data_IF_858531197878
#
_entry.id   IF_858531197878
#
_cell.length_a   1.000
_cell.length_b   1.000
_cell.length_c   1.000
_cell.angle_alpha   90.00
_cell.angle_beta   90.00
_cell.angle_gamma   90.00
#
_symmetry.space_group_name_H-M   'P 1'
#
loop_
_entity.id
_entity.type
_entity.pdbx_description
1 polymer ?
#
# COMPACT_ATOMS: atom_id res chain seq x y z
N UNK A 1 25.61 2.14 -24.96
CA UNK A 1 24.47 1.62 -24.71
C UNK A 1 24.59 2.42 -23.31
N UNK A 2 23.87 3.49 -23.04
CA UNK A 2 23.21 4.23 -22.05
C UNK A 2 22.46 3.66 -21.14
N UNK A 3 23.49 3.26 -19.99
CA UNK A 3 22.22 2.37 -18.82
C UNK A 3 20.84 3.56 -18.54
N UNK A 4 19.76 3.38 -18.24
CA UNK A 4 18.82 4.26 -18.30
C UNK A 4 19.28 4.50 -16.84
N UNK A 5 19.69 5.32 -15.60
CA UNK A 5 19.41 5.89 -14.60
C UNK A 5 17.59 6.22 -14.49
N UNK A 6 17.61 4.39 -13.91
CA UNK A 6 15.90 5.34 -12.98
C UNK A 6 15.86 5.88 -11.90
N UNK A 7 15.28 7.30 -11.70
CA UNK A 7 15.49 8.14 -10.88
C UNK A 7 13.89 8.07 -10.74
N UNK A 8 13.37 8.22 -9.11
CA UNK A 8 12.29 8.46 -8.90
C UNK A 8 11.18 9.36 -10.07
N UNK A 9 10.08 9.24 -10.20
CA UNK A 9 9.08 9.82 -11.39
C UNK A 9 9.59 10.12 -12.64
N UNK A 10 10.74 9.12 -12.94
CA UNK A 10 11.28 9.17 -14.73
C UNK A 10 9.63 8.70 -15.23
N UNK A 11 9.05 7.27 -15.06
CA UNK A 11 7.55 7.23 -15.81
C UNK A 11 6.89 8.41 -16.26
N UNK A 12 6.52 8.96 -15.01
CA UNK A 12 5.78 10.41 -15.23
C UNK A 12 5.69 11.54 -15.91
N UNK A 13 7.15 11.61 -15.60
CA UNK A 13 7.75 12.64 -16.48
C UNK A 13 7.94 11.99 -18.32
N UNK A 14 8.32 10.95 -18.24
CA UNK A 14 8.26 10.16 -20.33
C UNK A 14 6.97 10.32 -20.15
N UNK A 15 5.92 9.78 -19.50
CA UNK A 15 4.22 9.88 -19.92
C UNK A 15 3.88 11.20 -19.89
N UNK A 16 4.27 11.95 -19.60
CA UNK A 16 3.94 13.67 -19.63
C UNK A 16 4.34 14.16 -21.12
N UNK A 17 5.31 13.68 -21.60
CA UNK A 17 6.37 14.45 -22.49
C UNK A 17 5.76 13.55 -23.82
N UNK A 18 6.03 12.23 -23.90
CA UNK A 18 4.86 11.75 -24.96
C UNK A 18 3.38 12.05 -25.08
N UNK A 19 2.48 12.50 -24.36
CA UNK A 19 1.44 12.92 -24.44
C UNK A 19 1.58 14.61 -24.59
N UNK A 20 2.20 15.54 -24.10
CA UNK A 20 2.13 16.89 -24.51
C UNK A 20 2.86 17.18 -25.92
N UNK A 21 4.34 16.40 -25.97
CA UNK A 21 5.04 16.45 -27.18
C UNK A 21 5.43 17.89 -27.53
N UNK A 22 5.36 18.93 -28.48
CA UNK A 22 6.14 19.94 -28.50
C UNK A 22 5.38 21.24 -27.84
N UNK A 23 3.74 20.80 -27.01
CA UNK A 23 3.49 21.33 -25.97
C UNK A 23 3.95 21.16 -24.23
N UNK A 24 4.85 20.79 -24.09
CA UNK A 24 5.34 20.41 -23.08
C UNK A 24 5.83 21.93 -22.26
N UNK A 25 5.69 21.56 -20.97
CA UNK A 25 6.39 22.94 -20.08
C UNK A 25 6.48 22.22 -19.01
N UNK A 26 7.46 22.77 -18.30
CA UNK A 26 8.42 22.42 -17.35
C UNK A 26 7.28 22.91 -16.05
N UNK A 27 7.61 23.91 -15.74
CA UNK A 27 6.15 24.43 -14.79
C UNK A 27 4.79 23.76 -15.14
N UNK A 28 4.32 23.17 -15.88
CA UNK A 28 2.91 22.49 -16.13
C UNK A 28 3.58 21.09 -15.72
N UNK A 29 4.50 20.34 -15.73
CA UNK A 29 4.40 19.40 -15.23
C UNK A 29 4.72 19.48 -13.84
N UNK A 30 5.61 20.32 -13.11
CA UNK A 30 5.59 20.26 -11.77
C UNK A 30 4.45 20.43 -11.24
N UNK A 31 3.54 21.31 -11.41
CA UNK A 31 2.08 21.62 -11.11
C UNK A 31 1.13 20.04 -11.17
N UNK A 32 1.51 19.55 -12.57
CA UNK A 32 0.19 18.32 -12.71
C UNK A 32 0.72 17.36 -11.44
N UNK A 33 2.50 16.96 -11.36
CA UNK A 33 2.78 15.98 -10.74
C UNK A 33 3.06 16.30 -9.28
N UNK A 34 2.56 17.20 -8.98
CA UNK A 34 2.85 18.13 -7.82
C UNK A 34 2.71 17.14 -6.18
N UNK A 35 2.04 15.87 -6.07
CA UNK A 35 1.59 15.34 -4.82
C UNK A 35 3.38 14.05 -4.91
N UNK A 36 3.50 13.56 -6.54
CA UNK A 36 4.16 12.53 -6.47
C UNK A 36 5.77 13.22 -6.51
N UNK A 37 6.15 14.63 -6.65
CA UNK A 37 6.96 15.23 -6.51
C UNK A 37 7.10 16.03 -4.93
N UNK A 38 6.10 15.83 -4.07
CA UNK A 38 6.28 16.14 -2.81
C UNK A 38 6.66 15.18 -1.89
N UNK A 39 6.76 13.89 -2.50
CA UNK A 39 6.72 12.21 -1.85
C UNK A 39 8.55 12.19 -2.45
N UNK A 40 8.91 12.52 -3.55
CA UNK A 40 10.18 12.29 -3.85
C UNK A 40 11.47 13.18 -3.93
N UNK A 41 11.36 14.54 -2.50
CA UNK A 41 12.00 15.05 -2.08
C UNK A 41 13.23 14.56 -1.47
N UNK A 42 14.43 15.21 -2.29
CA UNK A 42 15.64 14.09 -1.91
C UNK A 42 16.58 15.57 -1.07
N UNK A 43 15.90 16.89 -1.00
CA UNK A 43 17.47 17.87 -0.70
C UNK A 43 16.43 19.13 -0.06
N UNK A 44 16.73 19.65 1.00
CA UNK A 44 15.66 20.95 1.53
C UNK A 44 16.57 21.96 0.57
N UNK A 45 17.05 21.53 -0.30
CA UNK A 45 17.65 22.92 -0.96
C UNK A 45 16.84 23.57 -2.27
N UNK A 46 15.80 24.36 -2.77
CA UNK A 46 15.47 24.77 -3.35
C UNK A 46 16.16 24.25 -5.31
N UNK A 47 17.11 24.94 -4.69
CA UNK A 47 17.94 24.75 -6.09
C UNK A 47 18.71 23.48 -6.70
N UNK A 48 19.24 22.13 -5.62
CA UNK A 48 18.71 22.26 -5.77
C UNK A 48 18.32 20.63 -6.39
N UNK A 49 16.79 20.73 -6.12
CA UNK A 49 15.93 20.40 -6.49
C UNK A 49 15.43 20.24 -7.47
N UNK A 50 15.09 22.18 -8.35
CA UNK A 50 15.02 22.01 -9.41
C UNK A 50 16.05 22.08 -10.27
N UNK A 51 16.98 21.88 -10.15
CA UNK A 51 18.25 21.67 -11.46
C UNK A 51 18.26 20.62 -11.60
N UNK A 52 18.04 19.64 -10.47
CA UNK A 52 17.89 18.39 -10.37
C UNK A 52 16.76 17.55 -11.69
N UNK A 53 15.31 18.35 -11.06
CA UNK A 53 14.28 18.15 -11.92
C UNK A 53 14.51 18.67 -13.27
N UNK A 54 15.00 19.88 -13.70
CA UNK A 54 14.62 20.21 -14.83
C UNK A 54 16.04 19.68 -15.82
N UNK A 55 17.12 19.15 -15.10
CA UNK A 55 18.41 18.49 -15.74
C UNK A 55 17.54 16.82 -16.55
N UNK A 56 16.48 16.13 -15.64
CA UNK A 56 16.33 15.21 -15.98
C UNK A 56 14.72 15.58 -16.82
N UNK A 57 14.47 16.67 -16.74
CA UNK A 57 13.23 17.09 -18.04
C UNK A 57 14.24 17.31 -19.22
N UNK A 58 15.26 18.07 -19.27
CA UNK A 58 16.05 17.80 -20.46
C UNK A 58 16.27 16.68 -21.03
N UNK A 59 17.14 15.95 -20.17
CA UNK A 59 17.86 14.42 -20.70
C UNK A 59 16.47 13.94 -21.11
N UNK A 60 15.03 13.72 -20.44
CA UNK A 60 14.09 13.09 -21.27
C UNK A 60 13.45 13.97 -22.43
N UNK A 61 13.34 14.99 -22.39
CA UNK A 61 13.52 15.69 -24.14
C UNK A 61 14.15 15.29 -25.22
N UNK A 62 15.30 15.13 -24.65
CA UNK A 62 16.28 15.13 -25.59
C UNK A 62 16.11 13.29 -26.35
N UNK A 63 16.27 12.57 -25.15
CA UNK A 63 15.83 10.96 -25.47
C UNK A 63 14.93 10.25 -26.17
N UNK A 64 13.54 11.42 -26.20
CA UNK A 64 12.21 11.17 -26.83
C UNK A 64 12.57 11.93 -28.27
N UNK A 65 13.46 12.64 -28.52
CA UNK A 65 14.04 13.47 -29.60
C UNK A 65 12.77 14.77 -30.06
N UNK A 66 12.48 15.24 -28.97
CA UNK A 66 11.43 16.21 -29.11
C UNK A 66 12.35 17.13 -29.72
N UNK A 67 11.70 18.20 -30.77
CA UNK A 67 12.61 19.11 -31.67
C UNK A 67 13.44 20.30 -30.49
N UNK A 68 14.90 20.61 -31.55
CA UNK A 68 15.32 22.10 -30.65
C UNK A 68 14.93 22.83 -30.40
N UNK A 69 13.57 23.21 -31.25
CA UNK A 69 13.34 24.58 -30.48
C UNK A 69 12.29 24.48 -29.40
N UNK A 70 11.77 22.81 -28.98
CA UNK A 70 11.38 22.84 -27.81
C UNK A 70 12.55 23.00 -26.61
N UNK A 71 13.57 22.82 -26.48
CA UNK A 71 14.28 22.75 -25.37
C UNK A 71 14.86 24.22 -25.60
N UNK A 72 14.56 25.56 -26.24
CA UNK A 72 15.58 26.73 -26.38
C UNK A 72 14.35 27.38 -25.50
N UNK A 73 12.86 26.73 -26.19
CA UNK A 73 11.61 27.09 -24.93
C UNK A 73 11.29 26.80 -23.67
N UNK A 74 11.84 26.14 -23.49
CA UNK A 74 11.65 25.43 -22.10
C UNK A 74 12.87 25.96 -20.82
N UNK A 75 14.17 26.29 -21.64
CA UNK A 75 15.12 26.93 -21.44
C UNK A 75 14.19 28.54 -20.84
N UNK A 76 13.95 29.40 -21.95
CA UNK A 76 13.27 30.42 -21.53
C UNK A 76 12.14 30.56 -20.54
N UNK A 77 11.66 29.42 -20.48
CA UNK A 77 10.14 29.62 -19.67
C UNK A 77 11.18 29.07 -18.10
N UNK A 78 12.26 28.24 -17.99
CA UNK A 78 12.87 28.09 -16.84
C UNK A 78 13.37 29.40 -16.51
N UNK A 79 13.63 30.08 -17.12
CA UNK A 79 14.97 31.48 -16.63
C UNK A 79 13.43 32.48 -16.25
N UNK A 80 12.40 32.56 -17.36
CA UNK A 80 11.19 33.26 -17.00
C UNK A 80 10.28 33.26 -15.63
N UNK A 81 10.54 32.10 -15.22
CA UNK A 81 9.68 31.66 -14.12
C UNK A 81 10.59 31.05 -13.06
N UNK A 82 11.35 31.74 -12.93
CA UNK A 82 12.34 31.71 -11.65
C UNK A 82 12.30 32.25 -10.25
N UNK A 83 11.23 33.10 -9.94
CA UNK A 83 10.70 33.47 -8.91
C UNK A 83 9.82 32.48 -8.56
N UNK A 84 8.82 32.25 -9.36
CA UNK A 84 7.61 30.98 -9.23
C UNK A 84 8.15 29.69 -8.68
N UNK A 85 9.58 29.09 -9.45
CA UNK A 85 10.05 27.85 -9.17
C UNK A 85 10.67 28.54 -7.66
N UNK A 86 11.77 29.10 -7.41
CA UNK A 86 11.62 29.05 -6.02
C UNK A 86 10.12 28.79 -4.92
N UNK A 87 9.59 29.76 -5.21
CA UNK A 87 8.36 29.66 -4.25
C UNK A 87 7.51 28.20 -4.17
N UNK A 88 7.34 27.49 -5.38
CA UNK A 88 6.40 25.92 -5.86
C UNK A 88 7.86 25.27 -4.77
N UNK A 89 9.10 25.10 -5.02
CA UNK A 89 9.69 24.28 -4.38
C UNK A 89 9.97 24.85 -2.81
N UNK A 90 9.92 25.51 -2.93
CA UNK A 90 9.86 26.38 -1.32
C UNK A 90 8.74 25.42 -0.62
N UNK A 91 7.42 26.10 -1.03
CA UNK A 91 6.69 25.25 -0.48
C UNK A 91 6.73 23.84 -0.76
N UNK A 92 6.96 22.98 -1.73
CA UNK A 92 7.12 21.60 -1.85
C UNK A 92 7.92 21.04 -0.27
N UNK A 93 9.40 21.93 0.01
CA UNK A 93 9.70 21.59 0.93
C UNK A 93 9.09 21.94 2.36
N UNK A 94 8.31 22.76 2.75
CA UNK A 94 7.68 23.17 3.58
C UNK A 94 6.85 21.79 3.76
N UNK A 95 5.86 21.96 2.66
CA UNK A 95 4.67 20.43 2.31
C UNK A 95 5.17 19.02 3.09
N UNK A 96 6.39 18.80 2.62
CA UNK A 96 7.07 17.74 2.67
C UNK A 96 7.55 17.96 4.54
N UNK A 97 8.18 18.67 4.97
CA UNK A 97 8.38 19.18 6.53
C UNK A 97 6.89 18.89 7.52
N UNK A 98 5.77 19.59 7.04
CA UNK A 98 4.85 19.28 7.66
C UNK A 98 3.87 17.95 7.47
N UNK A 99 4.23 17.12 6.63
CA UNK A 99 4.35 15.86 6.44
C UNK A 99 4.64 14.88 7.27
N UNK A 100 6.16 15.16 7.37
CA UNK A 100 6.88 14.62 8.86
C UNK A 100 6.50 14.57 10.35
N UNK A 101 5.85 15.80 10.52
CA UNK A 101 5.49 16.00 11.81
C UNK A 101 3.72 15.95 12.11
N UNK A 102 3.60 14.97 12.61
CA UNK A 102 1.94 15.08 13.53
C UNK A 102 1.02 16.11 12.83
N UNK A 103 0.39 15.52 12.24
CA UNK A 103 -0.82 16.05 11.43
C UNK A 103 -1.28 17.08 12.09
N UNK A 104 -0.94 18.59 12.00
CA UNK A 104 -1.72 19.50 12.35
C UNK A 104 -2.98 20.30 11.12
N UNK A 105 -3.84 20.16 10.83
CA UNK A 105 -5.13 20.36 10.61
C UNK A 105 -5.53 21.43 9.24
N UNK A 106 -4.12 21.65 8.78
CA UNK A 106 -4.53 22.62 6.97
C UNK A 106 -4.79 22.03 6.25
N UNK A 107 -4.80 20.79 5.67
CA UNK A 107 -4.49 19.55 4.82
C UNK A 107 -6.11 19.54 4.71
N UNK A 108 -6.67 19.03 5.31
CA UNK A 108 -8.03 18.08 5.80
C UNK A 108 -8.94 18.91 4.40
N UNK A 109 -8.76 20.52 3.87
CA UNK A 109 -9.58 21.25 3.43
C UNK A 109 -9.57 21.20 1.72
N UNK A 110 -8.46 20.94 1.29
CA UNK A 110 -8.04 20.29 -0.53
C UNK A 110 -7.92 19.27 -1.15
N UNK A 111 -7.86 18.12 -0.15
CA UNK A 111 -8.68 16.78 -0.50
C UNK A 111 -10.10 16.48 -0.82
N UNK A 112 -10.91 17.27 0.76
CA UNK A 112 -12.23 17.83 0.61
C UNK A 112 -12.85 18.42 -0.69
N UNK A 113 -12.02 19.41 -1.09
CA UNK A 113 -12.44 19.89 -2.60
C UNK A 113 -12.78 19.16 -3.78
N UNK A 114 -11.70 18.22 -4.15
CA UNK A 114 -11.92 17.21 -5.08
C UNK A 114 -12.66 16.46 -5.23
N UNK A 115 -12.68 15.52 -3.69
CA UNK A 115 -13.70 14.29 -3.43
C UNK A 115 -15.71 14.43 -4.10
N UNK A 116 -15.47 16.05 -3.23
CA UNK A 116 -17.27 16.70 -3.47
C UNK A 116 -17.85 16.58 -4.88
N UNK A 117 -16.75 16.81 -5.78
CA UNK A 117 -16.77 17.00 -7.25
C UNK A 117 -16.88 15.63 -7.93
N UNK A 118 -16.66 14.47 -7.20
CA UNK A 118 -16.36 13.17 -7.86
C UNK A 118 -17.58 12.78 -7.51
N UNK A 119 -18.14 12.91 -5.99
CA UNK A 119 -19.66 12.60 -5.95
C UNK A 119 -20.95 13.23 -6.59
N UNK A 120 -20.47 14.37 -6.86
CA UNK A 120 -21.61 14.77 -7.70
C UNK A 120 -21.52 14.44 -9.48
N UNK A 121 -21.20 13.30 -9.44
CA UNK A 121 -21.36 12.72 -10.89
C UNK A 121 -21.96 11.70 -10.86
N UNK A 122 -22.60 10.62 -9.62
CA UNK A 122 -23.18 9.86 -9.34
C UNK A 122 -24.32 10.09 -9.20
N UNK A 123 -24.65 11.37 -9.05
CA UNK A 123 -26.37 11.29 -9.09
C UNK A 123 -27.47 11.01 -9.65
N UNK A 124 -27.05 11.03 -10.98
CA UNK A 124 -28.38 10.87 -11.53
C UNK A 124 -29.15 9.05 -11.26
N UNK A 125 -28.77 8.64 -10.60
CA UNK A 125 -29.70 7.03 -10.27
C UNK A 125 -29.06 6.73 -8.87
N UNK A 126 -29.96 7.01 -8.29
CA UNK A 126 -30.66 6.18 -6.83
C UNK A 126 -31.71 6.82 -5.98
N UNK A 127 -32.41 5.43 -5.71
CA UNK A 127 -33.93 5.63 -4.79
C UNK A 127 -33.58 6.70 -3.87
N UNK A 128 -34.67 7.14 -3.24
CA UNK A 128 -35.31 8.03 -1.99
C UNK A 128 -34.83 7.94 -0.84
N UNK A 129 -34.51 6.32 -0.33
CA UNK A 129 -34.10 6.10 1.11
C UNK A 129 -33.01 6.71 1.00
N UNK A 130 -31.46 6.33 -0.07
CA UNK A 130 -30.31 6.29 -0.21
C UNK A 130 -30.06 8.30 0.06
N UNK A 131 -30.73 8.91 -0.51
CA UNK A 131 -31.00 10.26 -0.41
C UNK A 131 -31.29 11.56 1.17
N UNK A 132 -32.19 10.48 1.64
CA UNK A 132 -32.36 11.05 3.32
C UNK A 132 -31.18 10.58 4.12
N UNK A 133 -30.45 9.39 4.24
CA UNK A 133 -29.35 9.32 5.14
C UNK A 133 -28.39 9.95 4.27
N UNK A 134 -27.93 9.93 3.49
CA UNK A 134 -27.10 10.84 3.06
C UNK A 134 -27.54 12.47 3.49
N UNK A 135 -28.31 13.05 3.91
CA UNK A 135 -29.11 14.35 4.15
C UNK A 135 -28.72 14.43 5.24
N UNK A 136 -29.18 13.04 6.16
CA UNK A 136 -28.72 13.03 7.78
C UNK A 136 -27.44 12.82 8.15
N UNK A 137 -26.23 11.97 7.56
CA UNK A 137 -25.29 12.29 7.96
C UNK A 137 -24.57 13.09 7.42
N UNK A 138 -24.64 14.23 6.42
CA UNK A 138 -23.90 15.27 6.20
C UNK A 138 -24.43 16.19 7.30
N UNK A 139 -25.72 16.27 7.80
CA UNK A 139 -26.25 17.46 9.04
C UNK A 139 -25.33 16.92 10.38
N UNK A 140 -25.22 15.73 10.38
CA UNK A 140 -24.77 15.54 12.11
C UNK A 140 -22.95 15.55 11.53
N UNK A 141 -22.50 15.57 10.37
CA UNK A 141 -21.03 16.03 10.19
C UNK A 141 -21.00 17.73 10.23
N UNK A 142 -21.99 18.78 9.87
CA UNK A 142 -22.04 20.10 9.87
C UNK A 142 -22.26 20.64 11.12
N UNK A 143 -23.32 19.80 11.94
CA UNK A 143 -23.45 19.87 13.60
C UNK A 143 -22.07 19.44 14.36
N UNK A 144 -21.47 18.50 13.77
CA UNK A 144 -20.21 18.24 15.12
C UNK A 144 -19.35 18.76 14.25
N UNK A 145 -18.89 19.42 12.92
CA UNK A 145 -17.22 20.29 12.53
C UNK A 145 -16.42 20.39 13.34
N UNK A 146 -16.82 21.20 14.56
CA UNK A 146 -15.98 21.29 15.75
C UNK A 146 -15.56 20.41 16.40
N UNK A 147 -15.98 19.42 16.40
CA UNK A 147 -15.73 18.55 17.81
C UNK A 147 -14.29 17.62 17.62
N UNK A 148 -14.12 18.02 18.17
CA UNK A 148 -12.10 17.09 18.25
C UNK A 148 -12.43 15.72 18.06
N UNK A 149 -13.20 14.62 18.71
CA UNK A 149 -13.50 13.70 18.45
C UNK A 149 -13.51 13.31 17.05
N UNK A 150 -15.34 13.95 16.50
CA UNK A 150 -15.64 13.38 15.00
C UNK A 150 -14.57 13.93 13.90
N UNK A 151 -13.86 15.31 14.33
CA UNK A 151 -13.09 15.30 13.54
C UNK A 151 -12.10 14.33 12.76
N UNK A 152 -11.15 13.48 14.21
CA UNK A 152 -10.18 12.61 14.31
C UNK A 152 -10.85 11.29 13.71
N UNK A 153 -12.18 10.93 14.16
CA UNK A 153 -12.73 9.67 13.35
C UNK A 153 -12.76 9.99 11.79
N UNK A 154 -13.48 11.42 11.44
CA UNK A 154 -13.47 11.22 9.56
C UNK A 154 -11.78 11.61 9.16
N UNK A 155 -10.58 12.02 9.82
CA UNK A 155 -9.37 11.93 9.02
C UNK A 155 -8.94 10.66 9.10
N UNK A 156 -8.86 9.94 10.44
CA UNK A 156 -9.14 8.60 10.04
C UNK A 156 -9.68 7.90 9.28
N UNK A 157 -10.98 7.65 9.32
CA UNK A 157 -11.77 7.30 8.23
C UNK A 157 -11.09 7.78 6.73
N UNK A 158 -10.42 8.71 6.76
CA UNK A 158 -10.03 9.32 5.13
C UNK A 158 -8.57 8.68 4.55
N UNK A 159 -7.80 8.35 5.87
CA UNK A 159 -6.80 7.86 5.96
C UNK A 159 -6.55 6.16 5.48
N UNK A 160 -7.82 5.82 5.96
CA UNK A 160 -8.37 4.20 5.51
C UNK A 160 -8.57 4.35 4.24
N UNK A 161 -9.29 4.98 3.87
CA UNK A 161 -9.54 5.02 2.28
C UNK A 161 -8.32 5.18 1.31
N UNK A 162 -7.90 6.16 1.66
CA UNK A 162 -6.69 6.53 0.57
C UNK A 162 -5.75 5.49 0.66
N UNK A 163 -5.56 4.85 1.91
CA UNK A 163 -4.41 3.45 1.69
C UNK A 163 -4.83 2.49 1.23
N UNK A 164 -6.72 2.35 1.27
CA UNK A 164 -6.99 1.39 0.21
C UNK A 164 -7.00 1.32 -0.79
N UNK A 165 -7.40 2.68 -1.62
CA UNK A 165 -7.44 3.37 -2.80
C UNK A 165 -5.82 2.63 -3.62
N UNK A 166 -5.37 3.04 -2.80
CA UNK A 166 -3.33 2.80 -3.18
C UNK A 166 -3.26 1.76 -2.97
N UNK A 167 -3.44 0.92 -2.19
CA UNK A 167 -3.30 -0.41 -2.61
C UNK A 167 -4.12 -1.54 -3.37
N UNK A 168 -4.91 -0.78 -3.88
CA UNK A 168 -5.37 -1.28 -5.10
C UNK A 168 -5.11 -1.07 -6.04
N UNK A 169 -4.21 0.58 -6.74
CA UNK A 169 -3.04 0.47 -7.27
C UNK A 169 -2.02 0.64 -7.60
N UNK A 170 -1.44 -1.09 -6.73
CA UNK A 170 -0.30 -1.17 -6.27
C UNK A 170 0.79 -0.20 -5.51
N UNK A 171 0.52 0.43 -5.04
CA UNK A 171 0.82 1.38 -3.88
C UNK A 171 0.65 0.87 -2.86
N UNK A 172 1.61 -0.03 -1.72
CA UNK A 172 1.42 -0.79 -0.47
C UNK A 172 1.54 0.24 0.61
N UNK A 173 2.74 1.60 0.49
CA UNK A 173 3.05 2.26 1.26
C UNK A 173 2.27 3.13 2.03
N UNK A 174 1.08 3.78 1.61
CA UNK A 174 -0.07 4.29 2.58
C UNK A 174 -0.27 3.39 3.54
N UNK A 175 -0.55 2.32 2.98
CA UNK A 175 -0.66 1.02 3.52
C UNK A 175 -0.33 0.46 5.15
N UNK A 176 0.95 -0.02 4.61
CA UNK A 176 1.96 -0.24 5.10
C UNK A 176 2.24 0.84 6.51
N UNK A 177 2.34 2.13 6.45
CA UNK A 177 2.25 3.45 6.99
C UNK A 177 0.78 3.06 8.25
N UNK A 178 -0.14 3.46 7.85
CA UNK A 178 -1.28 3.11 9.02
C UNK A 178 -0.84 1.97 9.78
N UNK A 179 -0.91 0.51 9.37
CA UNK A 179 -0.49 -0.72 10.24
C UNK A 179 0.48 -0.72 11.03
N UNK A 180 1.44 0.32 10.57
CA UNK A 180 2.90 0.78 11.83
C UNK A 180 2.12 1.88 12.53
N UNK A 181 1.28 2.34 12.18
CA UNK A 181 0.55 3.59 13.41
C UNK A 181 -0.39 2.74 14.02
N UNK A 182 -1.12 1.48 13.82
CA UNK A 182 -1.84 0.73 14.71
C UNK A 182 -1.26 -0.34 15.48
N UNK A 183 -0.08 -0.84 14.82
CA UNK A 183 0.95 -1.79 15.56
C UNK A 183 1.67 -1.19 16.62
N UNK A 184 2.00 0.40 16.13
CA UNK A 184 2.55 1.40 17.58
C UNK A 184 1.86 1.28 18.80
N UNK A 185 0.04 1.75 18.38
CA UNK A 185 -0.44 1.96 19.53
C UNK A 185 -0.87 0.53 20.70
N UNK A 186 -0.78 -0.63 20.26
CA UNK A 186 -0.43 -1.73 21.32
C UNK A 186 0.02 -1.34 22.39
N UNK A 187 0.05 -1.77 23.08
CA UNK A 187 0.57 -1.65 24.82
C UNK A 187 2.07 -2.93 24.22
N UNK A 188 3.31 -2.35 25.06
CA UNK A 188 4.53 -3.37 25.13
C UNK A 188 4.61 -4.65 25.37
N UNK A 189 3.13 -4.51 26.23
CA UNK A 189 2.84 -6.01 27.18
C UNK A 189 2.67 -6.95 25.76
N UNK A 190 1.84 -6.97 24.94
CA UNK A 190 1.65 -7.66 23.43
C UNK A 190 2.81 -7.75 23.05
N UNK A 191 4.14 -7.09 22.72
CA UNK A 191 5.14 -8.03 21.83
C UNK A 191 5.37 -8.80 22.46
N UNK A 192 5.30 -9.89 23.39
CA UNK A 192 5.47 -11.05 23.74
C UNK A 192 4.84 -12.27 23.52
N UNK A 193 3.28 -11.82 23.06
CA UNK A 193 2.38 -12.88 22.72
C UNK A 193 1.56 -12.41 21.39
N UNK A 194 1.84 -11.25 20.87
CA UNK A 194 1.39 -10.84 19.39
C UNK A 194 1.81 -12.10 18.48
N UNK A 195 1.22 -12.24 17.18
CA UNK A 195 1.47 -13.37 15.90
C UNK A 195 0.28 -13.18 15.26
N UNK A 196 0.34 -14.00 14.49
CA UNK A 196 -0.27 -13.96 12.96
C UNK A 196 -1.60 -13.90 13.25
N UNK A 197 -2.25 -14.42 14.08
CA UNK A 197 -3.79 -13.58 14.43
C UNK A 197 -4.06 -12.24 14.78
N UNK A 198 -3.22 -12.39 15.83
CA UNK A 198 -3.73 -10.84 16.36
C UNK A 198 -3.02 -9.69 14.89
N UNK A 199 -1.97 -9.82 14.22
CA UNK A 199 -1.39 -9.26 12.96
C UNK A 199 -2.96 -9.24 11.77
N UNK A 200 -3.41 -10.37 11.82
CA UNK A 200 -4.26 -10.71 10.82
C UNK A 200 -5.80 -9.46 11.02
N UNK A 201 -6.58 -9.67 12.42
CA UNK A 201 -7.53 -8.90 13.19
C UNK A 201 -7.33 -7.60 12.88
N UNK A 202 -5.56 -6.65 12.76
CA UNK A 202 -5.30 -5.57 12.79
C UNK A 202 -5.60 -4.93 11.43
N UNK A 203 -4.72 -6.00 10.28
CA UNK A 203 -4.99 -5.52 8.96
C UNK A 203 -6.81 -5.53 8.58
N UNK A 204 -7.38 -6.31 9.33
CA UNK A 204 -8.55 -6.60 8.85
C UNK A 204 -9.70 -5.23 9.17
N UNK A 205 -9.48 -4.51 10.64
CA UNK A 205 -9.15 -3.46 11.22
C UNK A 205 -9.34 -2.22 9.94
N UNK A 206 -8.56 -2.20 9.39
CA UNK A 206 -7.68 -1.21 8.57
C UNK A 206 -8.50 -1.09 6.96
N UNK A 207 -9.19 -2.48 6.71
CA UNK A 207 -9.81 -2.43 5.42
C UNK A 207 -11.09 -1.95 5.68
N UNK A 208 -11.73 -1.55 4.65
CA UNK A 208 -13.18 -1.59 4.53
C UNK A 208 -13.91 -2.86 4.26
N UNK A 209 -14.86 -2.93 5.20
CA UNK A 209 -15.50 -4.52 5.51
C UNK A 209 -16.22 -5.10 4.62
N UNK A 210 -16.69 -3.85 3.95
CA UNK A 210 -17.19 -4.52 2.20
C UNK A 210 -16.32 -5.27 1.21
N UNK A 211 -15.12 -4.83 1.17
CA UNK A 211 -14.30 -4.66 0.28
C UNK A 211 -13.39 -6.19 0.94
N UNK A 212 -13.09 -6.35 2.42
CA UNK A 212 -12.47 -7.20 2.78
C UNK A 212 -12.71 -8.63 3.29
N UNK A 213 -12.20 -9.87 2.82
CA UNK A 213 -12.62 -11.11 2.66
C UNK A 213 -11.37 -11.79 3.65
N UNK A 214 -11.20 -11.76 4.75
CA UNK A 214 -10.08 -13.04 5.44
C UNK A 214 -10.36 -13.89 5.61
N UNK A 215 -9.44 -14.52 5.67
CA UNK A 215 -9.30 -16.29 5.35
C UNK A 215 -9.78 -17.22 4.06
N UNK A 216 -9.73 -16.44 3.14
CA UNK A 216 -10.55 -16.58 1.91
C UNK A 216 -9.54 -17.94 1.19
N UNK A 217 -10.81 -18.92 1.19
CA UNK A 217 -10.99 -20.67 1.16
C UNK A 217 -10.54 -20.63 -0.10
N UNK A 218 -9.96 -21.66 -0.62
CA UNK A 218 -9.23 -22.35 -1.57
C UNK A 218 -9.35 -23.62 -1.96
N UNK A 219 -9.37 -24.17 -2.81
CA UNK A 219 -9.11 -25.48 -3.28
C UNK A 219 -8.13 -26.01 -4.04
N UNK A 220 -6.75 -26.31 -3.36
CA UNK A 220 -5.28 -25.82 -4.10
C UNK A 220 -4.98 -27.18 -4.79
N UNK A 221 -5.32 -28.50 -4.00
CA UNK A 221 -4.85 -29.19 -4.99
C UNK A 221 -6.14 -30.47 -4.88
N UNK A 222 -7.06 -30.57 -5.77
CA UNK A 222 -8.34 -31.49 -5.32
C UNK A 222 -8.09 -33.13 -5.00
N UNK A 223 -6.61 -33.17 -6.09
CA UNK A 223 -5.65 -34.39 -6.27
C UNK A 223 -5.34 -35.12 -4.70
N UNK A 224 -5.10 -34.48 -3.24
CA UNK A 224 -4.53 -34.78 -2.19
C UNK A 224 -5.64 -34.62 -1.23
N UNK A 225 -5.20 -36.18 -0.21
CA UNK A 225 -6.56 -36.32 0.84
C UNK A 225 -6.46 -35.16 1.62
N UNK A 226 -7.90 -34.55 1.90
CA UNK A 226 -8.05 -33.62 3.27
C UNK A 226 -7.20 -33.49 4.34
N UNK A 227 -6.17 -32.30 4.71
CA UNK A 227 -5.41 -32.35 5.75
C UNK A 227 -3.68 -32.41 5.26
N UNK A 228 -3.74 -32.27 3.63
CA UNK A 228 -2.59 -32.46 2.67
C UNK A 228 -1.78 -31.72 1.88
N UNK A 229 -2.82 -30.26 2.21
CA UNK A 229 -2.80 -29.03 1.23
C UNK A 229 -3.78 -29.46 0.06
N UNK A 230 -4.91 -30.01 0.57
CA UNK A 230 -6.03 -30.04 -0.12
C UNK A 230 -6.49 -28.91 -0.13
N UNK A 231 -6.70 -27.85 0.83
CA UNK A 231 -7.20 -26.95 0.69
C UNK A 231 -6.11 -25.64 1.47
N UNK A 232 -6.40 -24.32 1.14
CA UNK A 232 -5.78 -23.72 1.34
C UNK A 232 -6.61 -21.70 1.52
N UNK A 233 -5.94 -21.30 2.33
CA UNK A 233 -6.64 -20.31 2.90
C UNK A 233 -5.92 -18.91 3.31
N UNK A 234 -6.07 -18.23 2.22
CA UNK A 234 -4.83 -16.42 1.77
C UNK A 234 -5.86 -16.15 2.95
N UNK A 235 -4.93 -14.89 3.80
CA UNK A 235 -5.16 -13.94 4.67
C UNK A 235 -5.89 -13.58 4.79
N UNK A 236 -5.75 -12.88 3.64
CA UNK A 236 -6.96 -11.48 3.10
C UNK A 236 -7.06 -11.38 1.89
N UNK A 237 -8.06 -11.68 1.29
CA UNK A 237 -8.39 -11.10 -0.06
C UNK A 237 -9.11 -9.79 -0.42
N UNK A 238 -8.55 -8.66 -1.06
CA UNK A 238 -9.24 -7.75 -0.75
C UNK A 238 -9.34 -7.26 -2.28
N UNK A 239 -11.09 -7.19 -2.37
CA UNK A 239 -12.14 -6.45 -3.45
C UNK A 239 -11.55 -5.27 -3.98
N UNK A 240 -11.57 -4.96 -5.82
CA UNK A 240 -11.59 -3.61 -5.83
C UNK A 240 -12.96 -2.98 -6.19
N UNK A 241 -12.81 -1.76 -5.67
CA UNK A 241 -14.47 -1.31 -5.96
C UNK A 241 -15.40 -1.08 -7.65
N UNK A 242 -14.44 -1.17 -8.29
CA UNK A 242 -14.44 -1.09 -10.03
C UNK A 242 -14.62 -2.70 -10.73
N UNK A 243 -14.33 -3.47 -9.36
CA UNK A 243 -14.08 -5.05 -9.89
C UNK A 243 -13.02 -5.90 -10.65
N UNK A 244 -11.73 -4.90 -10.92
CA UNK A 244 -10.72 -5.06 -11.41
C UNK A 244 -9.42 -4.49 -10.46
N UNK A 245 -8.37 -5.67 -10.47
CA UNK A 245 -6.84 -5.33 -9.99
C UNK A 245 -7.12 -5.73 -8.41
N UNK A 246 -7.86 -6.55 -7.93
CA UNK A 246 -8.20 -7.45 -6.78
C UNK A 246 -6.98 -7.69 -6.12
N UNK A 247 -6.35 -7.40 -4.84
CA UNK A 247 -5.11 -8.03 -4.09
C UNK A 247 -5.46 -8.37 -2.96
N UNK A 248 -4.55 -9.49 -3.12
CA UNK A 248 -4.48 -10.28 -1.90
C UNK A 248 -3.03 -9.77 -1.08
N UNK A 249 -3.47 -10.16 0.27
CA UNK A 249 -2.50 -10.00 1.10
C UNK A 249 -2.18 -11.46 2.00
N UNK A 250 -0.70 -11.61 2.01
CA UNK A 250 -0.41 -12.52 2.74
C UNK A 250 0.40 -11.86 3.75
N UNK A 251 0.02 -12.45 5.25
CA UNK A 251 0.83 -11.89 6.39
C UNK A 251 1.67 -12.91 7.28
N UNK A 252 2.49 -12.18 7.37
CA UNK A 252 3.46 -13.25 8.26
C UNK A 252 4.34 -11.90 9.76
N UNK A 253 4.39 -12.64 10.57
CA UNK A 253 4.47 -12.06 12.12
C UNK A 253 5.98 -12.88 12.50
N UNK A 254 6.77 -12.18 12.78
CA UNK A 254 8.00 -12.81 13.56
C UNK A 254 7.83 -12.20 15.34
N UNK A 255 7.72 -12.94 16.16
CA UNK A 255 7.38 -12.64 17.33
C UNK A 255 8.91 -12.31 17.86
N UNK A 256 9.51 -11.20 18.43
CA UNK A 256 10.26 -10.80 19.52
C UNK A 256 11.24 -12.20 20.26
N UNK A 257 9.86 -13.13 20.58
CA UNK A 257 10.63 -13.76 22.03
C UNK A 257 11.03 -15.15 20.92
N UNK A 258 10.67 -15.17 19.55
CA UNK A 258 11.53 -16.31 18.54
C UNK A 258 12.39 -15.69 18.57
N UNK A 259 12.68 -14.57 18.75
CA UNK A 259 14.75 -14.17 17.90
C UNK A 259 15.52 -14.16 18.71
N UNK A 260 15.26 -14.58 20.20
CA UNK A 260 16.02 -14.66 21.55
C UNK A 260 16.95 -15.82 21.72
N UNK A 261 17.03 -16.56 20.92
CA UNK A 261 17.44 -18.23 20.85
C UNK A 261 18.91 -17.99 22.25
N UNK A 262 19.61 -16.58 22.20
CA UNK A 262 21.07 -16.95 22.73
C UNK A 262 21.30 -16.58 24.36
N UNK A 263 20.03 -15.72 24.87
CA UNK A 263 19.79 -15.63 26.64
C UNK A 263 18.84 -16.76 27.27
N UNK A 264 19.48 -17.37 28.35
CA UNK A 264 19.33 -18.00 29.33
C UNK A 264 17.30 -18.22 29.77
N UNK A 265 17.29 -16.25 29.78
CA UNK A 265 16.24 -16.27 30.56
C UNK A 265 14.86 -15.56 29.66
N UNK A 266 13.92 -15.60 30.08
CA UNK A 266 12.79 -14.91 29.43
C UNK A 266 12.97 -13.47 29.10
N UNK A 267 12.49 -12.77 28.40
CA UNK A 267 13.13 -11.29 28.17
C UNK A 267 11.56 -10.69 28.76
N UNK A 268 11.94 -9.58 29.30
CA UNK A 268 10.61 -8.99 30.28
C UNK A 268 9.81 -7.94 28.60
N UNK A 269 8.84 -6.88 29.00
CA UNK A 269 8.22 -6.47 28.22
C UNK A 269 9.48 -5.25 27.64
N UNK A 270 10.59 -4.59 28.86
CA UNK A 270 11.36 -3.79 28.30
C UNK A 270 12.69 -4.26 27.45
N UNK A 271 12.74 -5.09 27.69
CA UNK A 271 13.60 -5.99 26.87
C UNK A 271 13.54 -6.51 25.30
N UNK A 272 12.10 -6.55 25.22
CA UNK A 272 11.32 -6.71 23.72
C UNK A 272 11.27 -5.23 23.09
N UNK A 273 10.79 -4.53 24.05
CA UNK A 273 10.61 -2.92 23.26
C UNK A 273 12.30 -2.06 23.03
N UNK A 274 13.03 -2.22 23.90
CA UNK A 274 14.19 -2.38 23.46
C UNK A 274 15.04 -3.04 22.17
N UNK A 275 14.79 -4.18 21.69
CA UNK A 275 15.21 -4.72 20.88
C UNK A 275 13.98 -4.22 19.56
N UNK A 276 12.97 -4.08 19.69
CA UNK A 276 11.95 -3.87 18.60
C UNK A 276 12.48 -2.55 17.87
N UNK A 277 12.78 -1.48 18.83
CA UNK A 277 13.65 -0.24 18.71
C UNK A 277 14.81 -0.49 18.09
N UNK A 278 15.71 -1.49 18.58
CA UNK A 278 17.09 -2.06 17.76
C UNK A 278 16.54 -2.47 16.61
N UNK A 279 15.58 -3.38 16.18
CA UNK A 279 15.18 -3.81 14.79
C UNK A 279 14.98 -2.89 13.53
N UNK A 280 14.14 -1.77 14.62
CA UNK A 280 13.55 -0.90 13.51
C UNK A 280 14.93 -0.43 12.68
N UNK A 281 15.64 -0.26 13.20
CA UNK A 281 17.31 0.95 12.43
C UNK A 281 18.13 -0.20 11.50
N UNK A 282 17.94 -1.87 11.89
CA UNK A 282 18.61 -2.63 11.44
C UNK A 282 18.55 -2.39 9.84
N UNK A 283 19.06 -2.86 8.99
CA UNK A 283 19.23 -2.98 7.73
C UNK A 283 18.78 -4.29 7.37
N UNK A 284 17.98 -4.56 6.18
CA UNK A 284 17.31 -5.44 5.59
C UNK A 284 18.07 -7.09 5.79
N UNK A 285 19.23 -6.65 5.12
CA UNK A 285 20.37 -7.91 4.40
C UNK A 285 20.50 -8.65 6.07
N UNK A 286 20.30 -8.01 6.99
CA UNK A 286 21.14 -8.47 8.22
C UNK A 286 19.70 -8.74 9.12
N UNK A 287 18.94 -8.36 8.70
CA UNK A 287 17.22 -9.08 9.46
C UNK A 287 17.04 -9.81 9.07
N UNK A 288 17.16 -9.92 7.78
CA UNK A 288 16.91 -11.34 6.88
C UNK A 288 17.48 -12.47 7.12
N UNK A 289 18.76 -12.78 7.29
CA UNK A 289 19.53 -13.20 7.96
C UNK A 289 19.64 -13.80 9.19
N UNK A 290 18.57 -13.46 10.11
CA UNK A 290 18.35 -13.58 12.11
C UNK A 290 17.85 -15.35 12.00
N UNK A 291 18.42 -16.06 12.65
CA UNK A 291 17.92 -16.78 13.09
C UNK A 291 16.41 -16.89 13.81
N UNK A 292 15.75 -17.75 13.29
CA UNK A 292 14.40 -17.37 14.03
C UNK A 292 13.58 -18.89 14.88
N UNK A 293 13.51 -19.22 15.41
CA UNK A 293 12.79 -20.04 16.28
C UNK A 293 11.28 -20.15 16.41
N UNK A 294 10.51 -21.55 16.28
CA UNK A 294 9.01 -20.97 16.56
C UNK A 294 8.76 -22.68 17.11
N UNK A 295 7.66 -22.33 17.78
CA UNK A 295 7.23 -23.96 17.71
C UNK A 295 6.20 -24.59 17.26
N UNK A 296 6.67 -25.37 16.27
CA UNK A 296 5.45 -26.36 15.24
C UNK A 296 4.86 -26.74 16.18
N UNK A 297 3.63 -26.66 16.01
CA UNK A 297 2.17 -27.69 16.43
C UNK A 297 2.21 -29.18 15.12
N UNK A 298 2.73 -28.86 14.42
CA UNK A 298 2.69 -30.43 13.49
C UNK A 298 3.76 -30.91 13.60
N UNK A 299 4.98 -30.56 14.01
CA UNK A 299 6.28 -31.09 14.15
C UNK A 299 6.20 -31.52 15.74
N UNK A 300 5.03 -30.62 16.37
CA UNK A 300 5.51 -30.78 17.94
C UNK A 300 7.35 -30.89 18.51
N UNK A 301 8.06 -29.57 17.38
CA UNK A 301 9.38 -29.41 18.29
C UNK A 301 9.36 -27.90 18.33
N UNK A 302 10.27 -27.58 18.40
CA UNK A 302 11.06 -26.09 18.24
C UNK A 302 11.66 -26.12 16.51
N UNK A 303 10.97 -25.54 15.98
CA UNK A 303 12.05 -25.47 14.65
C UNK A 303 13.00 -24.42 14.64
N UNK A 304 14.36 -23.94 13.56
CA UNK A 304 15.01 -22.79 13.47
C UNK A 304 14.78 -22.96 11.63
N UNK A 305 14.25 -21.47 11.57
CA UNK A 305 14.50 -20.97 10.12
C UNK A 305 15.66 -19.50 10.08
N UNK A 306 15.07 -18.77 9.22
CA UNK A 306 15.59 -17.26 9.15
C UNK A 306 14.30 -16.82 9.03
N UNK A 307 14.17 -15.21 9.07
CA UNK A 307 13.43 -14.19 9.18
C UNK A 307 13.49 -14.23 7.01
N UNK A 308 14.25 -13.93 6.62
CA UNK A 308 14.34 -14.36 5.17
C UNK A 308 13.83 -15.69 4.43
N UNK A 309 13.90 -16.41 4.98
CA UNK A 309 13.26 -18.05 4.37
C UNK A 309 11.70 -17.98 4.87
N UNK A 310 11.06 -17.18 6.14
CA UNK A 310 9.83 -17.46 6.26
C UNK A 310 9.08 -16.03 5.29
N UNK A 311 9.89 -14.96 4.92
CA UNK A 311 9.36 -14.17 3.63
C UNK A 311 9.27 -14.96 2.76
N UNK A 312 10.48 -15.75 2.11
CA UNK A 312 10.46 -16.58 0.95
C UNK A 312 9.20 -17.19 0.81
N UNK A 313 8.42 -18.27 1.67
CA UNK A 313 7.69 -18.93 1.97
C UNK A 313 6.52 -18.91 1.58
N UNK A 314 6.29 -17.28 2.39
CA UNK A 314 4.83 -16.54 2.22
C UNK A 314 5.11 -16.18 0.97
N UNK A 315 5.87 -15.63 0.21
CA UNK A 315 5.90 -15.34 -1.62
C UNK A 315 5.40 -16.60 -2.15
N UNK A 316 6.22 -17.79 -2.18
CA UNK A 316 5.66 -18.42 -2.69
C UNK A 316 4.04 -19.54 -2.82
N UNK A 317 3.65 -19.09 -1.01
CA UNK A 317 2.53 -19.25 -1.09
C UNK A 317 1.38 -18.23 -1.25
N UNK A 318 1.95 -17.21 -1.85
CA UNK A 318 0.96 -16.12 -2.04
C UNK A 318 0.86 -16.34 -3.67
N UNK A 319 1.87 -16.75 -4.37
CA UNK A 319 2.23 -16.88 -5.88
C UNK A 319 1.12 -18.12 -5.94
N UNK A 320 1.12 -19.51 -5.57
CA UNK A 320 0.41 -20.47 -5.42
C UNK A 320 -1.38 -20.31 -5.37
N UNK A 321 -1.43 -19.18 -4.19
CA UNK A 321 -2.40 -18.66 -4.25
C UNK A 321 -3.53 -18.25 -5.58
N UNK A 322 -2.81 -16.82 -5.65
CA UNK A 322 -2.85 -16.45 -7.02
C UNK A 322 -3.28 -17.23 -8.50
N UNK A 323 -2.34 -17.67 -8.66
CA UNK A 323 -2.72 -18.96 -9.58
C UNK A 323 -3.70 -19.92 -9.30
N UNK A 324 -4.22 -20.02 -7.95
CA UNK A 324 -5.54 -20.76 -8.15
C UNK A 324 -6.84 -20.13 -7.95
N UNK A 325 -6.75 -18.32 -7.40
CA UNK A 325 -8.05 -17.70 -7.61
C UNK A 325 -8.20 -17.47 -9.26
N UNK A 326 -6.83 -17.43 -9.89
CA UNK A 326 -7.20 -17.09 -11.53
C UNK A 326 -7.95 -18.24 -12.21
N UNK A 327 -8.18 -19.06 -11.17
CA UNK A 327 -8.96 -20.60 -11.91
C UNK A 327 -10.57 -20.25 -11.64
N UNK A 328 -10.76 -18.95 -11.65
CA UNK A 328 -12.22 -18.98 -10.74
C UNK A 328 -13.18 -19.83 -9.93
N UNK A 329 -13.96 -19.97 -9.98
CA UNK A 329 -14.94 -21.00 -8.91
C UNK A 329 -14.63 -22.30 -8.76
N UNK A 330 -14.30 -23.08 -7.92
CA UNK A 330 -13.69 -24.42 -8.09
C UNK A 330 -15.59 -25.32 -8.15
N UNK A 331 -15.70 -25.97 -8.95
CA UNK A 331 -16.81 -26.49 -9.24
C UNK A 331 -17.40 -27.70 -7.98
N UNK A 332 -15.82 -28.56 -7.41
CA UNK A 332 -16.13 -29.45 -6.46
C UNK A 332 -14.76 -29.10 -5.54
N UNK A 333 -14.71 -29.94 -4.19
CA UNK A 333 -13.28 -30.36 -3.81
C UNK A 333 -12.24 -30.95 -4.74
N UNK A 334 -13.02 -31.24 -5.96
CA UNK A 334 -11.51 -32.33 -6.96
C UNK A 334 -10.70 -31.16 -8.28
N UNK A 335 -11.84 -29.72 -7.64
CA UNK A 335 -11.28 -28.96 -8.88
C UNK A 335 -10.80 -27.79 -8.42
N UNK A 336 -9.39 -27.17 -8.36
CA UNK A 336 -8.89 -26.38 -8.41
C UNK A 336 -9.07 -24.92 -8.44
N UNK A 337 -9.69 -24.19 -7.17
CA UNK A 337 -10.09 -22.52 -7.40
C UNK A 337 -10.56 -22.43 -6.23
N UNK A 338 -11.30 -21.43 -6.10
CA UNK A 338 -11.85 -20.66 -5.25
C UNK A 338 -13.19 -21.46 -4.80
N UNK A 339 -13.11 -21.81 -3.01
CA UNK A 339 -13.84 -22.11 -2.91
C UNK A 339 -14.68 -21.69 -1.22
N UNK A 340 -15.22 -20.39 -1.90
CA UNK A 340 -15.69 -19.38 -0.50
C UNK A 340 -17.15 -18.67 -0.88
N UNK A 341 -18.05 -19.28 -0.22
CA UNK A 341 -19.18 -18.62 -0.31
C UNK A 341 -19.77 -17.19 -0.44
N UNK A 342 -18.34 -16.01 0.60
CA UNK A 342 -18.88 -15.13 0.39
C UNK A 342 -18.70 -14.37 -0.38
N UNK A 343 -18.19 -14.95 -1.34
CA UNK A 343 -17.97 -14.70 -2.90
C UNK A 343 -18.33 -14.40 -4.47
N UNK A 344 -19.61 -13.97 -4.76
CA UNK A 344 -19.92 -14.69 -6.36
C UNK A 344 -18.90 -14.04 -7.47
N UNK A 345 -18.16 -14.79 -7.93
CA UNK A 345 -17.81 -15.38 -9.24
C UNK A 345 -18.24 -15.23 -10.68
N UNK A 346 -17.94 -14.30 -11.67
CA UNK A 346 -18.11 -13.86 -12.63
C UNK A 346 -17.67 -13.87 -13.81
N UNK A 347 -17.73 -14.02 -15.07
CA UNK A 347 -16.73 -14.12 -16.08
C UNK A 347 -16.69 -12.88 -16.23
N UNK A 348 -15.40 -12.49 -17.05
CA UNK A 348 -15.32 -10.94 -17.14
C UNK A 348 -14.12 -10.59 -18.12
N UNK A 349 -13.69 -9.54 -19.10
CA UNK A 349 -12.78 -9.08 -19.43
C UNK A 349 -11.25 -9.53 -18.41
N UNK A 350 -10.32 -10.23 -18.72
CA UNK A 350 -9.11 -10.43 -18.66
C UNK A 350 -8.87 -9.00 -17.75
N UNK A 351 -8.33 -9.21 -16.36
CA UNK A 351 -8.39 -8.26 -15.49
C UNK A 351 -7.11 -8.71 -14.43
N UNK A 352 -6.70 -8.29 -13.53
CA UNK A 352 -4.85 -8.48 -12.42
C UNK A 352 -5.28 -9.09 -11.38
N UNK A 353 -5.01 -9.97 -10.92
CA UNK A 353 -4.54 -10.16 -9.06
C UNK A 353 -3.38 -9.75 -9.03
N UNK A 354 -3.35 -8.37 -7.73
CA UNK A 354 -2.06 -8.42 -7.42
C UNK A 354 -1.81 -8.84 -5.88
N UNK A 355 -0.77 -8.99 -5.67
CA UNK A 355 -0.05 -9.65 -4.18
C UNK A 355 0.97 -8.98 -3.79
N UNK A 356 0.56 -8.88 -2.46
CA UNK A 356 1.86 -8.52 -1.57
C UNK A 356 1.91 -9.20 -0.26
N UNK A 357 3.32 -9.72 0.00
CA UNK A 357 3.71 -9.99 1.55
C UNK A 357 3.76 -9.38 2.09
N UNK A 358 3.29 -8.76 3.60
CA UNK A 358 3.52 -8.64 4.49
C UNK A 358 4.24 -8.99 5.69
N UNK A 359 5.60 -8.75 6.36
CA UNK A 359 6.36 -9.46 7.51
C UNK A 359 6.14 -8.38 8.44
N UNK A 360 5.83 -8.71 9.68
CA UNK A 360 5.84 -7.68 10.78
C UNK A 360 6.96 -8.30 11.74
N UNK A 361 7.58 -7.46 12.03
CA UNK A 361 8.52 -8.27 13.15
C UNK A 361 8.68 -7.25 14.59
N UNK A 362 8.07 -7.64 15.36
CA UNK A 362 7.75 -6.79 16.56
C UNK A 362 6.64 -6.03 16.17
N UNK A 363 6.54 -4.77 16.45
CA UNK A 363 5.59 -3.73 16.23
C UNK A 363 6.08 -2.39 15.28
N UNK A 364 7.76 -2.49 14.86
CA UNK A 364 7.93 -1.37 14.53
C UNK A 364 8.68 -1.44 13.44
N UNK A 365 8.94 -2.89 13.27
CA UNK A 365 9.72 -3.12 11.87
C UNK A 365 8.73 -4.32 10.69
N UNK A 366 8.36 -3.37 9.50
CA UNK A 366 7.45 -4.02 8.86
C UNK A 366 8.19 -4.43 7.49
N UNK A 367 9.25 -5.51 6.84
CA UNK A 367 8.96 -5.55 5.42
C UNK A 367 8.18 -6.10 4.09
N UNK A 368 7.76 -5.54 3.30
CA UNK A 368 6.77 -6.21 2.11
C UNK A 368 7.60 -6.69 0.99
N UNK A 369 7.06 -7.54 0.43
CA UNK A 369 7.20 -7.66 -1.14
C UNK A 369 5.95 -7.56 -2.19
N UNK A 370 6.35 -7.39 -3.50
CA UNK A 370 5.13 -8.10 -4.14
C UNK A 370 5.63 -9.20 -5.04
N UNK A 371 4.42 -9.66 -5.55
CA UNK A 371 4.80 -10.92 -6.38
C UNK A 371 4.36 -10.55 -7.68
N UNK A 372 5.29 -11.22 -8.56
CA UNK A 372 4.54 -10.93 -10.41
C UNK A 372 2.83 -11.11 -10.31
N UNK A 373 2.49 -10.08 -10.94
CA UNK A 373 0.60 -9.93 -10.83
C UNK A 373 0.01 -11.71 -12.38
N UNK A 374 -1.11 -11.66 -11.61
CA UNK A 374 -1.74 -12.69 -12.25
C UNK A 374 -2.46 -12.52 -13.08
N UNK A 375 -3.07 -12.90 -14.46
CA UNK A 375 -3.86 -12.96 -14.99
C UNK A 375 -5.29 -13.51 -14.75
N UNK A 376 -6.60 -12.70 -14.81
CA UNK A 376 -7.85 -13.77 -14.11
C UNK A 376 -9.01 -13.12 -15.08
N UNK A 377 -9.62 -14.06 -16.17
CA UNK A 377 -10.80 -13.93 -16.46
C UNK A 377 -12.44 -14.21 -15.69
N UNK A 378 -12.02 -12.93 -14.11
CA UNK A 378 -13.32 -13.60 -13.41
C UNK A 378 -13.15 -12.00 -13.24
N UNK A 379 -14.74 -11.90 -12.45
CA UNK A 379 -14.63 -10.10 -11.49
C UNK A 379 -15.23 -11.45 -10.26
N UNK A 380 -14.96 -10.82 -8.99
CA UNK A 380 -14.78 -11.24 -7.41
C UNK A 380 -15.84 -9.89 -6.88
N UNK A 381 -16.78 -10.34 -6.47
CA UNK A 381 -17.97 -9.78 -5.59
C UNK A 381 -18.27 -9.93 -4.54
N UNK A 382 -18.72 -9.27 -3.45
CA UNK A 382 -18.75 -10.09 -2.11
C UNK A 382 -20.71 -10.15 -2.16
N UNK A 383 -21.00 -10.78 -1.46
CA UNK A 383 -22.14 -11.34 -1.49
C UNK A 383 -22.79 -10.88 -0.05
#
# INVERSE_FOLDING_TARGET
>A
MNTSKNYPGQNALISYLKKQGNKSSYCRFLNLHHNFIVTSIFSDNWKDLDNTWFTHFLEEVERLDLNKVLKEKINTEHLRYMQYLQTFWQKIIKEYKENLEPINTSNSIKVQAKQKEKLKRLRDDDTTESSEYWKRQSQILEQNKNNLVYRQVIDNALLVILAYESLIEDNIIPFIKILKTSLLLRSRMSLSSANEPVLQAIVENLLPSEYCIPEFSLVINGKKPKGSGHFGYSDIFVLSNIGNNNVILELKYISLVGLNRNQKNNLGANELENLDKLLEKENEESILKRPYSYWSKEDKKMNLTTIGEILNNGMNQLSLYMKTISKGRAMNYSSSGVFDERVKISKSNPNKLKGFVILVIGFRRILWRSVDEVTTNYTYNKV
#
